data_IF_078198705534
#
_entry.id   IF_078198705534
#
_cell.length_a   1.000
_cell.length_b   1.000
_cell.length_c   1.000
_cell.angle_alpha   90.00
_cell.angle_beta   90.00
_cell.angle_gamma   90.00
#
_symmetry.space_group_name_H-M   'P 1'
#
loop_
_entity.id
_entity.type
_entity.pdbx_description
1 polymer ?
#
# COMPACT_ATOMS: atom_id res chain seq x y z
N UNK A 1 -4.11 20.29 -14.97
CA UNK A 1 -5.29 19.73 -14.17
C UNK A 1 -5.33 18.15 -14.78
N UNK A 2 -5.57 17.07 -14.25
CA UNK A 2 -6.06 15.91 -14.51
C UNK A 2 -7.45 16.31 -14.60
N UNK A 3 -8.18 15.19 -15.32
CA UNK A 3 -9.56 14.88 -15.46
C UNK A 3 -10.04 14.01 -14.89
N UNK A 4 -11.34 14.12 -14.71
CA UNK A 4 -12.37 13.31 -13.76
C UNK A 4 -11.54 11.36 -14.12
N UNK A 5 -11.71 11.52 -15.52
CA UNK A 5 -11.19 10.08 -15.48
C UNK A 5 -9.97 9.56 -15.15
N UNK A 6 -9.24 10.70 -14.91
CA UNK A 6 -7.55 10.15 -14.65
C UNK A 6 -7.75 10.23 -13.08
N UNK A 7 -8.46 10.90 -12.57
CA UNK A 7 -8.71 11.01 -10.68
C UNK A 7 -9.35 9.97 -10.76
N UNK A 8 -10.33 9.51 -11.33
CA UNK A 8 -11.13 7.98 -10.87
C UNK A 8 -10.21 7.05 -11.12
N UNK A 9 -9.29 6.78 -11.93
CA UNK A 9 -8.77 5.32 -12.37
C UNK A 9 -7.64 5.39 -11.11
N UNK A 10 -6.77 6.96 -11.05
CA UNK A 10 -6.02 6.32 -9.73
C UNK A 10 -6.63 5.97 -8.27
N UNK A 11 -7.69 6.43 -8.08
CA UNK A 11 -8.64 6.01 -6.68
C UNK A 11 -9.16 4.46 -6.93
N UNK A 12 -9.11 3.97 -7.75
CA UNK A 12 -9.91 2.93 -8.35
C UNK A 12 -8.64 1.89 -7.79
N UNK A 13 -6.92 2.20 -8.41
CA UNK A 13 -5.75 1.83 -7.90
C UNK A 13 -5.38 1.60 -6.55
N UNK A 14 -5.99 2.98 -5.71
CA UNK A 14 -5.79 3.14 -4.37
C UNK A 14 -6.95 2.02 -3.73
N UNK A 15 -7.81 1.53 -3.87
CA UNK A 15 -8.96 0.71 -3.22
C UNK A 15 -8.13 -0.21 -3.74
N UNK A 16 -7.69 -0.84 -4.83
CA UNK A 16 -6.60 -2.48 -5.26
C UNK A 16 -5.40 -2.91 -4.38
N UNK A 17 -4.94 -0.98 -4.12
CA UNK A 17 -3.88 -1.85 -2.90
C UNK A 17 -4.94 -1.90 -1.67
N UNK A 18 -5.38 -0.96 -0.84
CA UNK A 18 -6.25 -1.60 -0.13
C UNK A 18 -6.48 -2.95 0.33
N UNK A 19 -7.34 -2.90 -0.89
CA UNK A 19 -8.17 -4.75 -0.94
C UNK A 19 -6.36 -5.65 -0.30
N UNK A 20 -5.40 -5.70 -1.62
CA UNK A 20 -4.18 -6.36 -1.52
C UNK A 20 -4.14 -6.15 0.31
N UNK A 21 -3.85 -5.18 0.83
CA UNK A 21 -3.23 -4.97 1.89
C UNK A 21 -3.91 -5.69 2.99
N UNK A 22 -5.70 -5.69 2.94
CA UNK A 22 -6.20 -6.65 3.68
C UNK A 22 -6.07 -7.99 3.63
N UNK A 23 -6.29 -8.28 2.15
CA UNK A 23 -6.33 -9.80 1.90
C UNK A 23 -5.15 -10.68 1.33
N UNK A 24 -4.31 -9.97 1.55
CA UNK A 24 -2.96 -10.65 0.63
C UNK A 24 -2.80 -11.82 -0.46
N UNK A 25 -4.10 -11.25 -1.13
CA UNK A 25 -4.33 -11.88 -2.88
C UNK A 25 -2.92 -11.70 -3.73
N UNK A 26 -1.69 -12.67 -3.52
CA UNK A 26 -0.89 -11.91 -4.10
C UNK A 26 -1.35 -12.55 -5.59
N UNK A 27 -2.22 -13.14 -6.28
CA UNK A 27 -2.71 -12.94 -7.32
C UNK A 27 -2.85 -11.80 -8.35
N UNK A 28 -3.09 -10.95 -7.41
CA UNK A 28 -3.35 -9.14 -7.86
C UNK A 28 -2.10 -8.88 -7.54
N UNK A 29 -0.98 -8.99 -7.25
CA UNK A 29 -0.16 -8.03 -6.55
C UNK A 29 0.36 -7.45 -8.17
N UNK A 30 0.51 -7.75 -9.10
CA UNK A 30 1.24 -7.17 -10.13
C UNK A 30 0.03 -6.08 -11.42
N UNK A 31 -1.29 -6.25 -10.59
CA UNK A 31 -2.05 -4.99 -10.75
C UNK A 31 -1.53 -3.76 -9.49
N UNK A 32 -0.61 -4.08 -8.50
CA UNK A 32 -1.03 -3.26 -7.56
C UNK A 32 0.32 -2.39 -7.69
N UNK A 33 1.61 -3.71 -7.93
CA UNK A 33 2.84 -2.94 -7.67
C UNK A 33 3.27 -3.16 -9.32
N UNK A 34 4.39 -2.00 -9.45
CA UNK A 34 5.15 -2.36 -10.31
C UNK A 34 6.72 -3.43 -9.90
N UNK A 35 6.59 -4.63 -10.76
CA UNK A 35 8.08 -5.17 -11.03
C UNK A 35 9.19 -4.76 -10.39
N UNK A 36 9.43 -3.26 -10.40
CA UNK A 36 10.69 -2.25 -10.42
C UNK A 36 10.03 -1.77 -8.87
N UNK A 37 9.27 -1.82 -8.20
CA UNK A 37 8.98 -0.77 -6.95
C UNK A 37 9.96 -1.26 -6.09
N UNK A 38 10.01 -0.87 -5.24
CA UNK A 38 11.18 -0.91 -4.25
C UNK A 38 10.15 0.06 -2.68
N UNK A 39 9.79 -0.92 -1.35
CA UNK A 39 9.57 0.03 -0.08
C UNK A 39 10.65 -0.05 0.65
N UNK A 40 10.64 1.48 1.28
CA UNK A 40 11.30 1.52 2.70
C UNK A 40 11.01 2.18 3.47
N UNK A 41 11.31 1.91 4.60
CA UNK A 41 10.99 2.68 5.90
C UNK A 41 11.96 2.40 7.27
N UNK A 42 12.01 2.85 8.58
CA UNK A 42 12.60 2.37 9.74
C UNK A 42 11.95 1.82 10.04
N UNK A 43 12.44 0.97 10.48
CA UNK A 43 11.83 -0.25 11.64
C UNK A 43 13.09 -0.31 12.47
N UNK A 44 12.71 -0.30 13.88
CA UNK A 44 13.74 -0.13 15.14
C UNK A 44 14.78 0.74 14.76
N UNK A 45 14.75 1.54 14.22
CA UNK A 45 16.07 2.24 14.48
C UNK A 45 17.33 2.02 12.54
N UNK A 46 16.01 1.09 11.94
CA UNK A 46 17.23 0.33 10.64
C UNK A 46 16.36 0.80 10.05
N UNK A 47 17.12 1.30 8.02
CA UNK A 47 15.91 1.27 7.12
C UNK A 47 16.21 -0.02 6.19
N UNK A 48 14.38 -0.43 6.27
CA UNK A 48 14.72 -1.80 5.47
C UNK A 48 13.97 -1.20 4.06
N UNK A 49 14.68 -1.73 3.25
CA UNK A 49 14.56 -2.16 1.81
C UNK A 49 14.36 -3.36 0.97
N UNK A 50 13.08 -3.13 0.22
CA UNK A 50 12.05 -4.43 0.40
C UNK A 50 12.23 -4.15 -0.83
N UNK A 51 12.77 -4.84 -2.13
CA UNK A 51 12.40 -5.09 -3.71
C UNK A 51 10.73 -5.22 -3.72
N UNK A 52 9.92 -5.25 -4.72
CA UNK A 52 8.59 -5.89 -4.66
C UNK A 52 8.14 -7.63 -4.73
N UNK A 53 9.32 -8.39 -4.95
CA UNK A 53 9.15 -9.76 -5.20
C UNK A 53 9.34 -9.68 -3.87
N UNK A 54 10.43 -9.33 -3.45
CA UNK A 54 10.51 -10.09 -1.93
C UNK A 54 9.58 -9.55 -0.89
N UNK A 55 8.59 -8.42 -1.20
CA UNK A 55 7.56 -8.07 -0.76
C UNK A 55 6.34 -8.81 -1.69
N UNK A 56 5.97 -9.52 -2.33
CA UNK A 56 5.06 -10.26 -2.72
C UNK A 56 5.05 -11.78 -1.78
N UNK A 57 6.99 -12.16 -1.65
CA UNK A 57 6.62 -13.09 -1.48
C UNK A 57 6.23 -13.38 0.28
N UNK A 58 6.36 -12.25 0.82
CA UNK A 58 6.50 -11.74 2.55
C UNK A 58 4.93 -11.78 2.88
N UNK A 59 3.90 -11.19 1.80
CA UNK A 59 2.70 -11.16 2.16
C UNK A 59 2.08 -12.34 1.16
N UNK A 60 2.37 -13.47 0.41
CA UNK A 60 2.40 -14.84 0.59
C UNK A 60 2.11 -15.58 1.74
N UNK A 61 3.48 -15.58 2.19
CA UNK A 61 4.07 -16.16 3.18
C UNK A 61 3.63 -16.48 5.18
N UNK A 62 2.94 -15.31 5.07
CA UNK A 62 2.08 -14.45 6.15
C UNK A 62 0.42 -14.41 6.33
N UNK A 63 -0.14 -14.82 7.66
CA UNK A 63 -1.56 -14.20 7.42
C UNK A 63 -1.72 -13.10 7.11
N UNK A 64 -2.90 -12.90 6.60
CA UNK A 64 -3.66 -11.46 6.11
C UNK A 64 -4.38 -11.21 7.60
N UNK A 65 -4.57 -9.55 7.38
CA UNK A 65 -5.26 -9.12 8.33
C UNK A 65 -6.67 -9.92 8.11
N UNK A 66 -7.77 -10.08 7.21
CA UNK A 66 -8.52 -10.80 7.13
C UNK A 66 -8.72 -12.52 7.35
N UNK A 67 -8.06 -13.03 7.04
CA UNK A 67 -7.58 -14.41 8.02
C UNK A 67 -7.68 -13.85 9.11
N UNK A 68 -7.08 -13.31 9.55
CA UNK A 68 -6.42 -12.75 11.26
C UNK A 68 -7.70 -12.38 11.43
N UNK A 69 -8.73 -12.13 11.03
CA UNK A 69 -10.32 -11.37 10.99
C UNK A 69 -10.07 -9.96 12.28
N UNK A 70 -9.03 -8.84 11.64
CA UNK A 70 -8.37 -7.90 12.09
C UNK A 70 -9.55 -6.85 11.70
N UNK A 71 -9.41 -5.65 12.12
CA UNK A 71 -10.19 -4.23 11.61
C UNK A 71 -9.50 -4.22 10.76
N UNK A 72 -10.59 -3.55 9.57
CA UNK A 72 -10.24 -2.74 8.63
C UNK A 72 -10.35 -1.17 8.78
N UNK A 73 -9.40 -0.76 8.63
CA UNK A 73 -8.77 0.78 8.52
C UNK A 73 -7.81 1.09 6.96
N UNK A 74 -8.91 2.01 6.50
CA UNK A 74 -8.21 2.56 5.00
C UNK A 74 -8.62 4.22 4.75
N UNK A 75 -7.35 5.43 4.79
CA UNK A 75 -8.19 6.36 4.40
C UNK A 75 -6.95 6.99 3.27
N UNK A 76 -7.64 7.58 2.80
CA UNK A 76 -7.09 8.65 1.38
C UNK A 76 -6.62 9.47 2.52
N UNK A 77 -5.25 10.23 2.54
CA UNK A 77 -4.87 11.30 3.07
C UNK A 77 -4.70 12.75 2.36
N UNK A 78 -4.66 12.43 1.36
CA UNK A 78 -3.83 13.36 0.47
C UNK A 78 -3.35 12.71 -1.32
N UNK A 79 -3.74 12.93 -2.04
CA UNK A 79 -3.50 12.85 -3.23
C UNK A 79 -3.02 14.44 -4.26
N UNK A 80 -1.87 14.21 -4.94
CA UNK A 80 -1.27 14.87 -5.41
C UNK A 80 -0.92 14.54 -6.49
N UNK A 81 -0.63 14.93 -7.97
CA UNK A 81 -0.36 14.95 -9.47
C UNK A 81 0.19 15.74 -9.12
N UNK A 82 1.59 15.19 -10.02
CA UNK A 82 2.01 15.75 -10.72
C UNK A 82 2.17 16.04 -12.21
N UNK A 83 1.15 15.12 -12.38
CA UNK A 83 0.65 14.86 -13.90
C UNK A 83 0.26 14.52 -14.22
N UNK A 84 -0.44 13.80 -15.74
CA UNK A 84 -1.85 13.04 -16.05
C UNK A 84 -1.34 11.50 -15.66
N UNK A 85 0.55 11.35 -15.78
CA UNK A 85 0.66 9.78 -15.37
C UNK A 85 1.27 9.91 -14.25
N UNK A 86 1.56 10.95 -13.21
CA UNK A 86 2.33 10.26 -12.27
C UNK A 86 1.75 11.07 -11.05
N UNK A 87 1.90 10.81 -9.51
CA UNK A 87 1.05 10.66 -8.69
C UNK A 87 1.57 10.12 -7.57
N UNK A 88 1.37 11.09 -6.46
CA UNK A 88 1.98 10.82 -4.91
C UNK A 88 0.54 10.49 -4.37
N UNK A 89 0.30 9.51 -3.43
CA UNK A 89 -0.42 9.31 -2.67
C UNK A 89 -0.06 9.09 -0.89
N UNK A 90 -1.05 9.79 -0.43
CA UNK A 90 -0.21 9.42 0.91
C UNK A 90 -1.73 8.78 2.05
N UNK A 91 -1.72 7.85 2.41
CA UNK A 91 -2.65 6.60 3.01
C UNK A 91 -2.23 6.08 4.22
N UNK A 92 -3.66 6.03 5.29
CA UNK A 92 -3.62 5.64 6.58
C UNK A 92 -3.91 4.23 6.09
N UNK A 93 -3.17 3.13 6.87
CA UNK A 93 -3.89 2.04 6.46
C UNK A 93 -3.07 1.07 7.95
N UNK A 94 -4.43 0.07 8.55
CA UNK A 94 -3.77 -0.50 9.53
C UNK A 94 -3.34 -2.27 8.99
N UNK A 95 -2.97 -2.78 9.20
CA UNK A 95 -2.36 -3.97 9.32
C UNK A 95 -2.24 -5.12 10.82
N UNK A 96 -3.27 -5.57 10.75
CA UNK A 96 -2.90 -6.12 12.30
C UNK A 96 -2.78 -4.93 13.80
N UNK A 97 -1.91 -5.36 13.98
CA UNK A 97 -1.80 -4.46 15.32
C UNK A 97 -1.23 -3.41 15.19
N UNK A 98 -0.79 -3.02 13.84
CA UNK A 98 -0.20 -1.82 13.53
C UNK A 98 -0.58 -1.27 12.53
N UNK A 99 -0.69 0.12 12.65
CA UNK A 99 -1.22 1.76 11.66
C UNK A 99 0.00 2.42 11.20
N UNK A 100 -0.10 1.84 9.94
CA UNK A 100 1.27 2.90 9.17
C UNK A 100 0.27 4.18 8.29
N UNK A 101 1.30 5.17 7.78
CA UNK A 101 1.56 6.28 7.34
C UNK A 101 2.01 5.65 5.82
N UNK A 102 1.53 5.60 4.72
CA UNK A 102 2.21 5.48 3.45
C UNK A 102 2.10 6.29 2.56
N UNK A 103 3.20 6.30 1.97
CA UNK A 103 3.58 7.05 1.00
C UNK A 103 3.82 6.53 -0.54
N UNK A 104 2.67 6.65 -1.06
CA UNK A 104 3.02 5.35 -2.70
C UNK A 104 2.92 6.55 -3.77
N UNK A 105 3.95 6.26 -4.47
CA UNK A 105 4.67 7.13 -5.53
C UNK A 105 3.76 6.20 -6.80
N UNK A 106 3.09 6.63 -7.63
CA UNK A 106 1.77 6.13 -8.64
C UNK A 106 2.77 6.51 -10.05
N UNK A 107 2.67 5.59 -11.20
CA UNK A 107 2.84 5.67 -12.39
C UNK A 107 1.99 5.63 -13.23
N UNK A 108 1.45 6.06 -13.88
CA UNK A 108 0.66 5.32 -15.29
C UNK A 108 1.08 4.48 -16.09
N UNK A 109 1.04 3.61 -16.38
CA UNK A 109 1.99 2.70 -17.12
C UNK A 109 1.47 1.85 -18.34
N UNK A 110 1.11 2.14 -19.16
CA UNK A 110 0.50 1.50 -20.46
C UNK A 110 -1.29 1.40 -20.17
N UNK A 111 -1.02 2.72 -19.30
CA UNK A 111 -3.23 2.84 -18.91
C UNK A 111 -3.13 2.13 -17.76
N UNK A 112 -2.18 1.72 -16.73
CA UNK A 112 -2.99 1.24 -15.75
C UNK A 112 -1.86 2.12 -14.83
N UNK A 113 -2.23 2.31 -13.56
CA UNK A 113 -2.04 2.90 -12.44
C UNK A 113 -0.69 1.90 -11.35
N UNK A 114 0.26 2.21 -11.38
CA UNK A 114 0.82 1.06 -10.78
C UNK A 114 1.87 1.71 -9.40
N UNK A 115 1.86 1.04 -8.35
CA UNK A 115 2.90 1.42 -7.34
C UNK A 115 4.25 1.47 -8.10
N UNK A 116 5.13 2.65 -8.00
CA UNK A 116 6.78 2.31 -8.70
C UNK A 116 7.62 2.64 -6.96
N UNK A 117 6.82 3.09 -5.97
CA UNK A 117 8.18 3.14 -4.93
C UNK A 117 6.80 3.41 -3.42
N UNK A 118 7.26 2.70 -2.59
CA UNK A 118 6.20 3.42 -1.13
C UNK A 118 7.37 3.45 -0.27
N UNK A 119 6.80 4.45 0.55
CA UNK A 119 7.74 4.99 1.89
C UNK A 119 6.78 4.38 3.17
N UNK A 120 6.65 3.74 3.92
CA UNK A 120 6.52 2.98 5.46
C UNK A 120 6.59 3.96 6.72
N UNK A 121 5.71 4.48 7.21
CA UNK A 121 6.16 4.81 8.45
C UNK A 121 5.47 4.39 9.23
N UNK A 122 5.23 3.59 10.24
CA UNK A 122 4.91 2.89 11.78
C UNK A 122 4.23 4.05 12.49
N UNK A 123 3.04 4.09 12.22
CA UNK A 123 2.41 4.68 13.16
C UNK A 123 1.92 4.80 14.33
N UNK A 124 1.35 3.77 14.81
CA UNK A 124 0.54 3.33 16.15
C UNK A 124 0.89 1.67 16.31
N UNK A 125 1.00 1.45 16.99
CA UNK A 125 0.61 -0.38 17.68
C UNK A 125 -0.54 0.20 18.03
N UNK A 126 -1.42 -1.31 17.78
CA UNK A 126 -2.17 -1.57 18.86
C UNK A 126 -1.86 -2.52 20.01
N UNK A 127 -2.19 -2.35 20.93
CA UNK A 127 -2.27 -3.64 21.98
C UNK A 127 -3.06 -4.58 21.30
N UNK A 128 -2.36 -6.30 21.68
CA UNK A 128 -3.32 -7.22 21.38
C UNK A 128 -4.11 -7.25 22.67
N UNK A 129 -5.36 -7.48 22.12
CA UNK A 129 -6.65 -8.08 22.78
C UNK A 129 -6.32 -8.37 23.67
N UNK A 130 -6.43 -8.45 25.47
CA UNK A 130 -6.10 -8.67 26.90
C UNK A 130 -7.00 -9.97 26.52
N UNK A 131 -5.62 -10.92 26.36
CA UNK A 131 -6.54 -12.27 26.96
C UNK A 131 -7.28 -12.76 26.29
N UNK A 132 -7.45 -12.29 25.10
CA UNK A 132 -8.64 -12.33 24.26
C UNK A 132 -9.63 -11.22 24.25
#
# INVERSE_FOLDING_TARGET
>A
MPDHPTCQSLLSAVERYFDLMFDNDVLRFEHVFASSAQLHGLRDGHLRLLPAQDYKQALASGPSPKSSNAPRLQEILLVDFASSTQAMVKVRVRIDAVQYLDYLSYHCINGAWLITAKSFHLERRYEAAANG
#
